data_IF_861541118724
#
_entry.id   IF_861541118724
#
_cell.length_a   1.000
_cell.length_b   1.000
_cell.length_c   1.000
_cell.angle_alpha   90.00
_cell.angle_beta   90.00
_cell.angle_gamma   90.00
#
_symmetry.space_group_name_H-M   'P 1'
#
loop_
_entity.id
_entity.type
_entity.pdbx_description
1 polymer ?
#
# COMPACT_ATOMS: atom_id res chain seq x y z
N UNK A 1 6.01 -2.68 30.27
CA UNK A 1 6.09 -1.50 29.18
C UNK A 1 7.20 -3.06 28.18
N UNK A 2 6.54 -2.74 27.34
CA UNK A 2 6.91 -3.48 25.87
C UNK A 2 7.73 -2.29 25.45
N UNK A 3 8.75 -1.46 25.47
CA UNK A 3 9.53 -1.02 24.49
C UNK A 3 9.30 -0.86 23.01
N UNK A 4 8.58 -0.46 22.67
CA UNK A 4 8.15 -0.35 21.01
C UNK A 4 9.26 0.19 20.29
N UNK A 5 10.25 -0.25 20.25
CA UNK A 5 11.42 0.55 19.68
C UNK A 5 10.82 0.97 17.87
N UNK A 6 11.51 2.06 17.88
CA UNK A 6 10.55 1.88 16.31
C UNK A 6 11.66 1.28 15.52
N UNK A 7 11.27 0.49 14.55
CA UNK A 7 12.09 0.15 13.62
C UNK A 7 12.95 0.83 12.56
N UNK A 8 14.25 0.45 13.14
CA UNK A 8 15.02 1.40 11.91
C UNK A 8 15.44 1.01 10.81
N UNK A 9 15.44 2.08 9.71
CA UNK A 9 15.62 1.75 8.27
C UNK A 9 16.33 0.88 7.79
N UNK A 10 17.12 0.16 8.42
CA UNK A 10 17.62 -1.14 7.75
C UNK A 10 16.63 -2.07 8.36
N UNK A 11 15.95 -2.38 9.16
CA UNK A 11 14.80 -3.74 9.28
C UNK A 11 13.71 -3.46 8.19
N UNK A 12 13.60 -2.77 7.85
CA UNK A 12 12.37 -2.55 6.75
C UNK A 12 13.60 -3.21 5.46
N UNK A 13 14.42 -2.24 5.20
CA UNK A 13 14.77 -2.63 3.59
C UNK A 13 15.25 -4.56 3.97
N UNK A 14 15.89 -4.83 5.09
CA UNK A 14 16.18 -6.14 5.37
C UNK A 14 14.43 -7.13 4.72
N UNK A 15 13.12 -6.42 5.79
CA UNK A 15 12.63 -7.32 5.03
C UNK A 15 11.94 -7.27 4.21
N UNK A 16 11.70 -6.03 3.32
CA UNK A 16 11.83 -5.88 1.70
C UNK A 16 13.14 -6.69 0.81
N UNK A 17 14.29 -6.94 1.36
CA UNK A 17 15.13 -7.45 0.56
C UNK A 17 14.68 -9.63 0.58
N UNK A 18 14.19 -9.40 1.59
CA UNK A 18 14.25 -11.07 2.20
C UNK A 18 12.67 -11.30 1.45
N UNK A 19 11.90 -10.32 1.90
CA UNK A 19 10.69 -11.15 0.41
C UNK A 19 10.39 -10.70 -0.63
N UNK A 20 11.36 -9.77 -1.21
CA UNK A 20 11.85 -10.15 -3.22
C UNK A 20 12.80 -11.16 -3.04
N UNK A 21 13.68 -11.66 -2.22
CA UNK A 21 14.69 -12.73 -2.88
C UNK A 21 13.59 -13.87 -2.79
N UNK A 22 12.68 -14.18 -1.56
CA UNK A 22 12.21 -15.17 -1.74
C UNK A 22 10.80 -15.42 -3.27
N UNK A 23 10.71 -13.90 -3.20
CA UNK A 23 9.91 -14.09 -5.03
C UNK A 23 10.72 -14.18 -6.21
N UNK A 24 11.73 -14.17 -6.32
CA UNK A 24 12.74 -14.48 -7.26
C UNK A 24 12.86 -16.17 -6.79
N UNK A 25 13.40 -16.26 -5.71
CA UNK A 25 13.32 -17.66 -5.71
C UNK A 25 12.31 -18.91 -5.95
N UNK A 26 10.92 -17.89 -5.57
CA UNK A 26 10.06 -18.98 -6.14
C UNK A 26 9.73 -19.16 -7.79
N UNK A 27 9.75 -18.04 -8.25
CA UNK A 27 9.86 -17.73 -9.80
C UNK A 27 11.08 -18.97 -10.21
N UNK A 28 12.12 -18.53 -10.06
CA UNK A 28 13.72 -19.81 -10.16
C UNK A 28 13.27 -20.85 -10.10
N UNK A 29 12.68 -21.25 -8.94
CA UNK A 29 12.11 -22.93 -8.60
C UNK A 29 10.94 -23.34 -9.56
N UNK A 30 10.14 -22.10 -9.71
CA UNK A 30 8.96 -22.33 -10.92
C UNK A 30 9.53 -22.78 -12.09
N UNK A 31 10.37 -21.98 -12.56
CA UNK A 31 10.98 -22.26 -13.51
C UNK A 31 11.91 -23.34 -13.88
N UNK A 32 12.34 -24.40 -12.55
CA UNK A 32 13.32 -25.03 -12.24
C UNK A 32 12.82 -26.83 -13.32
N UNK A 33 11.50 -25.95 -13.50
CA UNK A 33 10.72 -27.27 -14.30
C UNK A 33 11.38 -27.21 -15.72
N UNK A 34 11.75 -26.45 -16.29
CA UNK A 34 13.16 -26.76 -17.71
C UNK A 34 13.99 -27.64 -17.44
N UNK A 35 14.31 -27.72 -16.00
CA UNK A 35 15.84 -28.81 -16.12
C UNK A 35 15.63 -29.99 -15.17
N UNK A 36 14.47 -29.98 -14.46
CA UNK A 36 14.49 -31.36 -13.57
C UNK A 36 13.06 -32.03 -13.79
N UNK A 37 12.86 -33.10 -13.08
CA UNK A 37 11.43 -33.53 -13.22
C UNK A 37 11.42 -34.59 -12.22
N UNK A 38 10.44 -35.15 -11.27
CA UNK A 38 10.97 -36.28 -10.61
C UNK A 38 9.57 -36.97 -10.70
N UNK A 39 9.01 -38.04 -11.48
CA UNK A 39 7.79 -38.31 -11.24
C UNK A 39 7.18 -39.15 -10.33
N UNK A 40 7.68 -39.29 -9.02
CA UNK A 40 7.19 -40.52 -8.13
C UNK A 40 7.04 -39.61 -6.65
N UNK A 41 7.65 -38.20 -7.14
CA UNK A 41 7.69 -37.28 -5.48
C UNK A 41 6.13 -36.50 -5.30
N UNK A 42 5.52 -36.07 -6.52
CA UNK A 42 4.41 -35.50 -5.87
C UNK A 42 3.30 -36.47 -4.97
N UNK A 43 3.50 -38.07 -5.73
CA UNK A 43 2.50 -38.63 -4.75
C UNK A 43 2.97 -39.68 -3.74
N UNK A 44 4.62 -39.10 -3.17
CA UNK A 44 4.91 -39.60 -2.17
C UNK A 44 4.12 -38.74 -0.54
N UNK A 45 4.31 -39.46 0.44
CA UNK A 45 4.37 -39.32 1.76
C UNK A 45 4.76 -37.30 2.10
N UNK A 46 6.17 -37.54 1.84
CA UNK A 46 6.75 -36.22 1.46
C UNK A 46 5.88 -35.11 0.64
N UNK A 47 5.72 -35.54 -0.31
CA UNK A 47 4.98 -34.45 -1.24
C UNK A 47 3.71 -34.15 -0.92
N UNK A 48 2.88 -35.04 -0.01
CA UNK A 48 1.70 -35.09 0.23
C UNK A 48 1.54 -33.87 1.59
N UNK A 49 2.42 -34.13 2.38
CA UNK A 49 2.97 -32.70 3.55
C UNK A 49 3.07 -32.21 3.37
N UNK A 50 4.07 -31.81 2.28
CA UNK A 50 4.23 -29.86 2.03
C UNK A 50 3.24 -29.70 1.32
N UNK A 51 2.03 -30.62 0.39
CA UNK A 51 0.83 -30.05 -0.14
C UNK A 51 0.01 -29.64 0.79
N UNK A 52 -0.22 -29.88 1.86
CA UNK A 52 -1.56 -30.10 3.15
C UNK A 52 -0.59 -28.78 3.79
N UNK A 53 1.07 -28.84 3.98
CA UNK A 53 1.18 -27.66 4.63
C UNK A 53 0.91 -26.08 4.34
N UNK A 54 1.39 -26.36 2.49
CA UNK A 54 1.37 -25.37 1.66
C UNK A 54 -0.34 -24.71 2.14
N UNK A 55 -1.22 -25.59 1.66
CA UNK A 55 -2.63 -24.88 1.52
C UNK A 55 -3.11 -24.52 3.05
N UNK A 56 -2.54 -25.09 4.07
CA UNK A 56 -2.85 -24.72 5.17
C UNK A 56 -2.14 -22.83 5.59
N UNK A 57 -1.20 -23.51 5.49
CA UNK A 57 -0.10 -21.58 5.28
C UNK A 57 -0.93 -20.34 4.53
N UNK A 58 -1.57 -21.00 3.10
CA UNK A 58 -2.25 -20.03 2.29
C UNK A 58 -3.48 -19.84 3.18
N UNK A 59 -4.42 -20.82 3.46
CA UNK A 59 -5.73 -20.25 3.49
C UNK A 59 -6.01 -20.11 4.96
N UNK A 60 -5.35 -20.67 6.27
CA UNK A 60 -5.73 -20.14 7.69
C UNK A 60 -5.54 -18.90 7.74
N UNK A 61 -4.38 -18.26 7.56
CA UNK A 61 -3.98 -17.00 8.35
C UNK A 61 -4.93 -15.90 7.15
N UNK A 62 -4.94 -16.37 5.33
CA UNK A 62 -6.14 -15.55 4.93
C UNK A 62 -7.04 -15.26 5.44
N UNK A 63 -7.97 -16.50 5.65
CA UNK A 63 -9.15 -16.37 6.07
C UNK A 63 -9.40 -15.93 7.96
N UNK A 64 -8.19 -16.10 8.81
CA UNK A 64 -8.34 -15.66 9.71
C UNK A 64 -8.45 -13.81 9.60
N UNK A 65 -7.63 -13.16 8.49
CA UNK A 65 -7.71 -12.08 8.06
C UNK A 65 -8.80 -11.62 7.88
N UNK A 66 -9.32 -12.02 7.28
CA UNK A 66 -10.80 -11.53 6.03
C UNK A 66 -11.80 -11.71 7.06
N UNK A 67 -12.29 -12.80 7.74
CA UNK A 67 -12.61 -12.92 9.24
C UNK A 67 -12.82 -11.42 10.07
N UNK A 68 -11.89 -11.39 10.70
CA UNK A 68 -11.41 -10.11 11.95
C UNK A 68 -11.55 -8.76 11.09
N UNK A 69 -11.40 -8.45 9.50
CA UNK A 69 -11.46 -7.31 8.79
C UNK A 69 -13.11 -7.38 8.57
N UNK A 70 -14.18 -8.17 8.61
CA UNK A 70 -15.23 -8.01 8.10
C UNK A 70 -16.15 -8.34 9.23
N UNK A 71 -15.65 -8.88 10.63
CA UNK A 71 -16.25 -9.12 11.48
C UNK A 71 -16.45 -8.18 12.71
N UNK A 72 -16.88 -7.28 13.57
CA UNK A 72 -16.28 -6.52 14.47
C UNK A 72 -16.97 -7.20 15.52
N UNK A 73 -17.50 -8.86 15.68
CA UNK A 73 -17.85 -9.14 17.06
C UNK A 73 -16.23 -10.36 17.21
N UNK A 74 -15.79 -10.80 16.15
CA UNK A 74 -14.63 -11.73 15.90
C UNK A 74 -13.77 -10.67 16.18
N UNK A 75 -13.77 -9.62 15.93
CA UNK A 75 -12.71 -8.30 16.20
C UNK A 75 -12.22 -8.04 17.71
N UNK A 76 -13.62 -8.02 18.26
CA UNK A 76 -13.83 -8.22 19.84
C UNK A 76 -13.34 -9.05 20.76
N UNK A 77 -13.57 -10.57 20.16
CA UNK A 77 -12.79 -11.50 20.72
C UNK A 77 -11.32 -11.85 20.46
N UNK A 78 -11.43 -11.52 19.10
CA UNK A 78 -9.64 -11.96 19.13
C UNK A 78 -8.66 -10.38 18.96
N UNK A 79 -9.33 -9.07 19.51
CA UNK A 79 -8.81 -8.02 19.69
C UNK A 79 -7.95 -8.06 20.93
N UNK A 80 -8.01 -8.47 21.86
CA UNK A 80 -7.73 -8.84 22.86
C UNK A 80 -6.03 -9.66 22.71
N UNK A 81 -6.02 -10.42 22.09
CA UNK A 81 -4.65 -11.35 21.55
C UNK A 81 -3.67 -11.04 20.25
N UNK A 82 -4.87 -10.54 19.24
CA UNK A 82 -4.01 -10.85 17.74
C UNK A 82 -4.55 -9.11 17.37
N UNK A 83 -3.43 -8.25 17.26
CA UNK A 83 -3.50 -6.83 16.49
C UNK A 83 -3.92 -7.30 15.16
N UNK A 84 -4.71 -6.43 14.09
CA UNK A 84 -4.52 -6.56 12.77
C UNK A 84 -3.74 -6.73 11.98
N UNK A 85 -2.62 -5.89 12.16
CA UNK A 85 -1.27 -5.68 11.82
C UNK A 85 -0.39 -7.17 11.39
N UNK A 86 -0.56 -7.76 13.12
CA UNK A 86 -0.18 -9.19 12.89
C UNK A 86 -0.72 -10.19 12.17
N UNK A 87 -2.11 -10.22 12.14
CA UNK A 87 -2.89 -11.22 11.35
C UNK A 87 -2.68 -10.70 9.38
N UNK A 88 -2.54 -9.53 9.38
CA UNK A 88 -1.83 -9.04 8.11
C UNK A 88 -0.44 -9.29 8.24
N UNK A 89 0.45 -9.26 8.80
CA UNK A 89 1.60 -9.75 8.50
C UNK A 89 1.72 -11.63 8.21
N UNK A 90 0.72 -12.35 8.65
CA UNK A 90 0.49 -13.70 8.79
C UNK A 90 -0.11 -14.23 7.29
N UNK A 91 -0.81 -12.72 6.99
CA UNK A 91 -1.60 -12.99 6.07
C UNK A 91 -0.58 -13.48 4.94
N UNK A 92 0.86 -12.41 5.19
CA UNK A 92 1.75 -12.38 3.86
C UNK A 92 2.83 -13.35 3.82
N UNK A 93 3.32 -13.64 5.26
CA UNK A 93 4.09 -14.83 5.71
C UNK A 93 3.17 -15.87 5.16
N UNK A 94 2.80 -16.34 5.01
CA UNK A 94 1.46 -17.26 4.93
C UNK A 94 1.72 -17.47 3.16
N UNK A 95 1.32 -16.88 2.99
CA UNK A 95 1.04 -16.85 1.27
C UNK A 95 2.77 -17.12 0.71
N UNK A 96 3.76 -16.40 0.87
CA UNK A 96 4.99 -16.46 0.78
C UNK A 96 5.06 -17.54 1.31
N UNK A 97 5.51 -18.30 2.26
CA UNK A 97 5.74 -19.36 2.92
C UNK A 97 4.80 -20.97 2.11
N UNK A 98 3.71 -20.66 2.11
CA UNK A 98 2.41 -21.70 1.44
C UNK A 98 2.70 -21.98 0.11
N UNK A 99 2.99 -21.26 -0.67
CA UNK A 99 3.47 -21.05 -1.84
C UNK A 99 4.95 -21.45 -2.16
N UNK A 100 5.89 -21.24 -1.56
CA UNK A 100 6.87 -22.06 -1.53
C UNK A 100 7.08 -23.63 -1.79
N UNK A 101 6.24 -24.11 -0.16
CA UNK A 101 5.79 -25.56 0.01
C UNK A 101 4.95 -25.78 -1.18
N UNK A 102 4.48 -25.26 -1.74
CA UNK A 102 3.34 -25.46 -2.85
C UNK A 102 4.08 -26.06 -4.09
N UNK A 103 5.03 -24.73 -4.18
CA UNK A 103 6.04 -25.24 -5.95
C UNK A 103 7.00 -26.30 -5.38
N UNK A 104 7.31 -26.86 -4.53
CA UNK A 104 8.19 -27.87 -3.85
C UNK A 104 7.36 -29.20 -3.98
N UNK A 105 5.85 -29.47 -3.36
CA UNK A 105 4.43 -30.21 -3.50
C UNK A 105 4.88 -30.63 -5.48
N UNK A 106 4.98 -29.82 -6.41
CA UNK A 106 4.36 -30.18 -7.25
C UNK A 106 5.74 -31.21 -8.43
N UNK A 107 6.57 -30.97 -7.78
CA UNK A 107 7.76 -31.82 -7.75
C UNK A 107 8.74 -31.64 -9.49
N UNK A 108 7.75 -30.64 -9.37
CA UNK A 108 8.27 -29.96 -11.47
C UNK A 108 7.64 -30.47 -12.27
N UNK A 109 6.43 -31.12 -11.65
CA UNK A 109 5.63 -32.30 -12.67
C UNK A 109 4.26 -31.32 -13.22
N UNK A 110 4.24 -30.75 -14.02
CA UNK A 110 3.12 -29.72 -14.69
C UNK A 110 2.28 -30.32 -15.74
N UNK A 111 1.76 -31.75 -15.50
CA UNK A 111 0.90 -32.77 -16.71
C UNK A 111 -0.62 -32.37 -16.46
N UNK A 112 -0.98 -31.52 -15.71
CA UNK A 112 -2.06 -31.43 -15.57
C UNK A 112 -2.43 -29.54 -15.69
N UNK A 113 -3.06 -29.45 -17.10
CA UNK A 113 -3.81 -28.11 -16.98
C UNK A 113 -4.17 -27.05 -16.13
N UNK A 114 -4.92 -27.77 -14.99
CA UNK A 114 -5.15 -27.46 -13.67
C UNK A 114 -4.16 -27.08 -12.60
N UNK A 115 -2.96 -28.20 -12.28
CA UNK A 115 -1.98 -27.81 -11.79
C UNK A 115 -1.00 -26.41 -12.31
N UNK A 116 -0.95 -26.37 -13.47
CA UNK A 116 -0.16 -25.82 -14.65
C UNK A 116 -0.76 -24.14 -14.11
N UNK A 117 -2.26 -23.81 -14.57
CA UNK A 117 -3.50 -22.85 -13.98
C UNK A 117 -3.20 -22.34 -12.79
N UNK A 118 -3.40 -23.46 -11.75
CA UNK A 118 -3.54 -23.21 -10.39
C UNK A 118 -2.30 -22.87 -9.95
N UNK A 119 -0.85 -23.17 -10.50
CA UNK A 119 0.17 -22.67 -9.49
C UNK A 119 0.67 -20.83 -10.05
N UNK A 120 -0.09 -20.95 -11.62
CA UNK A 120 0.50 -19.39 -11.89
C UNK A 120 -0.49 -18.59 -11.85
N UNK A 121 -2.04 -19.08 -11.17
CA UNK A 121 -2.92 -18.00 -10.38
C UNK A 121 -2.17 -18.13 -9.07
N UNK A 122 -1.26 -18.83 -8.39
CA UNK A 122 -1.50 -18.80 -7.11
C UNK A 122 0.20 -17.35 -7.34
N UNK A 123 1.23 -17.79 -8.10
CA UNK A 123 2.13 -16.98 -8.09
C UNK A 123 1.82 -15.69 -8.92
N UNK A 124 0.86 -15.34 -9.61
CA UNK A 124 -0.07 -13.89 -9.86
C UNK A 124 -0.75 -13.02 -8.59
N UNK A 125 -1.30 -13.84 -7.88
CA UNK A 125 -1.80 -13.23 -6.39
C UNK A 125 -0.74 -12.80 -5.61
N UNK A 126 0.69 -13.99 -5.55
CA UNK A 126 1.49 -13.35 -4.74
C UNK A 126 2.42 -12.14 -5.10
N UNK A 127 2.76 -12.10 -6.31
CA UNK A 127 3.29 -10.88 -7.03
C UNK A 127 2.60 -9.87 -7.15
N UNK A 128 0.98 -9.83 -7.55
CA UNK A 128 -0.19 -8.60 -6.98
C UNK A 128 0.09 -8.16 -5.55
N UNK A 129 0.12 -9.04 -4.95
CA UNK A 129 0.18 -8.95 -3.23
C UNK A 129 1.44 -8.03 -2.72
N UNK A 130 2.58 -8.36 -3.35
CA UNK A 130 3.91 -7.69 -3.45
C UNK A 130 3.90 -6.32 -3.88
N UNK A 131 3.23 -6.27 -5.40
CA UNK A 131 3.05 -4.60 -5.73
C UNK A 131 2.21 -3.94 -4.77
N UNK A 132 1.34 -4.44 -4.36
CA UNK A 132 0.22 -3.65 -3.55
C UNK A 132 0.62 -3.11 -2.41
N UNK A 133 1.83 -3.91 -1.46
CA UNK A 133 1.75 -3.58 0.05
C UNK A 133 2.84 -2.61 -0.21
N UNK A 134 3.89 -2.72 -1.36
CA UNK A 134 5.16 -2.15 -1.48
C UNK A 134 5.29 -0.88 -2.53
N UNK A 135 4.49 -0.99 -3.21
CA UNK A 135 4.40 0.66 -4.26
C UNK A 135 3.13 1.12 -3.87
N UNK A 136 2.07 0.71 -3.75
CA UNK A 136 1.08 1.35 -3.53
C UNK A 136 0.79 1.60 -2.56
N UNK A 137 1.58 1.66 -1.48
CA UNK A 137 0.99 2.02 -0.06
C UNK A 137 2.40 3.24 0.35
N UNK A 138 3.10 3.08 -0.38
CA UNK A 138 4.29 4.24 -0.21
C UNK A 138 3.55 5.36 -1.35
N UNK A 139 3.42 5.21 -2.47
CA UNK A 139 2.41 6.29 -2.93
C UNK A 139 1.35 6.78 -2.32
N UNK A 140 0.41 6.00 -1.68
CA UNK A 140 -0.40 6.64 -0.46
C UNK A 140 0.05 7.14 0.72
N UNK A 141 1.39 7.19 1.10
CA UNK A 141 1.87 7.74 2.88
C UNK A 141 2.52 9.38 1.74
N UNK A 142 3.33 9.31 1.45
CA UNK A 142 3.65 10.15 0.27
C UNK A 142 2.37 11.05 -0.13
N UNK A 143 1.24 11.29 -0.22
CA UNK A 143 0.15 11.52 -0.79
C UNK A 143 -0.32 12.01 0.22
N UNK A 144 -0.66 11.18 1.81
CA UNK A 144 -1.35 11.47 3.04
C UNK A 144 -0.34 12.68 3.59
N UNK A 145 1.07 12.44 3.45
CA UNK A 145 2.53 14.00 3.56
C UNK A 145 2.15 14.88 3.26
N UNK A 146 1.88 14.63 1.80
CA UNK A 146 1.56 16.46 0.95
C UNK A 146 0.27 16.84 1.75
N UNK A 147 -0.90 16.09 1.76
CA UNK A 147 -2.22 16.47 2.14
C UNK A 147 -2.11 17.16 3.75
N UNK A 148 -1.13 16.38 4.69
CA UNK A 148 -0.54 17.19 6.11
C UNK A 148 0.02 18.25 5.92
N UNK A 149 0.63 18.40 4.56
CA UNK A 149 1.32 19.88 4.65
C UNK A 149 0.79 21.17 4.23
N UNK A 150 -0.57 20.47 3.01
CA UNK A 150 -1.04 21.52 2.86
C UNK A 150 -2.13 22.12 3.37
N UNK A 151 -2.81 21.28 4.80
CA UNK A 151 -3.82 22.05 5.85
C UNK A 151 -2.61 22.20 6.50
N UNK A 152 -1.33 22.14 7.13
CA UNK A 152 -0.61 23.26 7.43
C UNK A 152 -0.46 24.58 7.16
N UNK A 153 0.38 24.59 5.86
CA UNK A 153 0.13 25.86 4.75
C UNK A 153 -1.20 26.67 5.02
N UNK A 154 -1.78 25.79 4.91
CA UNK A 154 -3.55 26.03 5.06
C UNK A 154 -3.80 27.26 6.01
N UNK A 155 -3.39 26.55 7.43
CA UNK A 155 -3.79 27.07 8.22
C UNK A 155 -2.72 28.03 8.77
N UNK A 156 -1.41 28.41 8.55
CA UNK A 156 -0.55 29.03 8.71
C UNK A 156 -1.45 30.68 7.56
N UNK A 157 -1.08 30.65 6.33
CA UNK A 157 -1.91 31.45 5.68
C UNK A 157 -3.53 32.03 6.15
N UNK A 158 -4.35 31.24 7.07
CA UNK A 158 -5.29 31.89 7.24
C UNK A 158 -4.80 32.59 8.38
N UNK A 159 -4.06 32.03 9.72
CA UNK A 159 -3.49 32.81 10.59
C UNK A 159 -2.95 34.27 10.21
N UNK A 160 -1.77 34.46 9.04
CA UNK A 160 -1.50 35.27 8.43
C UNK A 160 -2.49 36.49 8.25
N UNK A 161 -3.66 35.65 7.06
CA UNK A 161 -4.71 36.47 7.01
C UNK A 161 -5.38 37.04 8.27
N UNK A 162 -6.13 36.28 9.07
CA UNK A 162 -6.51 36.64 10.35
C UNK A 162 -5.28 38.17 10.76
N UNK A 163 -4.53 37.93 10.58
CA UNK A 163 -3.58 39.00 11.48
C UNK A 163 -3.77 40.41 10.62
N UNK A 164 -3.65 40.10 9.46
CA UNK A 164 -4.29 41.53 8.11
C UNK A 164 -5.26 42.02 8.15
N UNK A 165 -6.22 40.93 8.30
CA UNK A 165 -7.76 41.82 9.24
C UNK A 165 -7.67 42.44 10.37
N UNK A 166 -7.00 41.87 11.33
CA UNK A 166 -7.19 42.13 12.88
C UNK A 166 -6.55 43.33 13.00
N UNK A 167 -5.92 43.72 11.78
CA UNK A 167 -5.04 45.83 11.88
C UNK A 167 -5.92 46.57 10.52
N UNK A 168 -7.11 47.02 11.15
CA UNK A 168 -7.57 47.55 10.07
C UNK A 168 -6.79 48.98 9.24
N UNK A 169 -6.04 49.30 9.75
CA UNK A 169 -5.45 50.43 9.81
C UNK A 169 -3.94 50.08 8.21
N UNK A 170 -3.69 48.56 8.61
CA UNK A 170 -2.86 48.02 7.80
C UNK A 170 -3.62 48.14 6.01
N UNK A 171 -4.69 47.34 6.54
CA UNK A 171 -5.86 46.95 5.30
C UNK A 171 -5.91 48.28 4.73
N UNK A 172 -6.02 49.60 4.80
CA UNK A 172 -5.94 50.82 4.71
C UNK A 172 -5.20 51.42 3.91
N UNK A 173 -4.15 51.13 4.45
CA UNK A 173 -2.80 51.21 3.51
C UNK A 173 -2.16 50.65 2.24
N UNK A 174 -2.72 49.58 2.77
CA UNK A 174 -2.96 48.19 1.06
C UNK A 174 -3.88 48.73 0.15
N UNK A 175 -5.04 48.99 0.44
CA UNK A 175 -5.87 49.38 -0.30
C UNK A 175 -5.90 50.32 -1.08
N UNK A 176 -5.56 51.74 -0.27
CA UNK A 176 -4.97 52.61 -1.01
C UNK A 176 -3.65 52.91 -1.76
N UNK A 177 -2.66 52.07 -1.22
CA UNK A 177 -1.50 51.17 -2.52
C UNK A 177 -1.97 50.72 -3.79
N UNK A 178 -3.06 49.62 -3.29
CA UNK A 178 -3.46 48.89 -4.53
C UNK A 178 -4.64 50.07 -5.65
N UNK A 179 -5.24 51.09 -4.85
CA UNK A 179 -6.13 51.76 -5.77
C UNK A 179 -5.71 52.67 -7.05
N UNK A 180 -3.62 53.16 -6.06
CA UNK A 180 -3.90 53.90 -7.24
C UNK A 180 -2.85 53.31 -8.88
N UNK A 181 -3.45 54.03 -9.55
CA UNK A 181 -2.89 53.96 -10.80
C UNK A 181 -1.11 53.89 -10.82
N UNK A 182 -0.40 52.85 -12.15
CA UNK A 182 1.34 52.76 -11.88
C UNK A 182 1.76 54.72 -12.11
N UNK A 183 1.00 55.38 -12.55
CA UNK A 183 1.25 56.58 -13.17
C UNK A 183 1.26 57.66 -11.85
N UNK A 184 0.17 57.42 -11.00
CA UNK A 184 -0.29 58.04 -9.79
C UNK A 184 0.90 57.92 -9.01
N UNK A 185 1.17 56.82 -8.95
CA UNK A 185 2.50 55.75 -7.60
C UNK A 185 3.54 56.50 -7.78
N UNK A 186 3.48 56.74 -9.31
CA UNK A 186 5.25 57.26 -9.52
C UNK A 186 5.19 59.27 -9.75
N UNK A 187 4.34 59.89 -9.49
CA UNK A 187 3.73 61.02 -9.38
C UNK A 187 4.13 61.05 -7.97
N UNK A 188 3.30 60.62 -7.35
CA UNK A 188 3.07 60.51 -5.15
C UNK A 188 4.41 60.16 -5.06
N UNK A 189 5.03 59.32 -5.38
CA UNK A 189 6.73 58.83 -4.81
C UNK A 189 7.27 59.33 -3.92
N UNK A 190 7.08 60.84 -4.04
CA UNK A 190 7.80 62.03 -2.91
C UNK A 190 6.67 61.84 -1.03
N UNK A 191 5.20 61.39 -1.55
CA UNK A 191 4.70 61.63 -0.67
C UNK A 191 4.39 60.34 -0.23
N UNK A 192 5.16 59.22 -0.32
CA UNK A 192 4.91 58.25 0.40
C UNK A 192 5.10 58.41 2.48
N UNK A 193 4.17 57.97 2.82
CA UNK A 193 3.60 56.92 3.64
C UNK A 193 4.41 55.71 3.59
N UNK A 194 5.78 55.50 4.11
CA UNK A 194 5.94 54.10 4.06
C UNK A 194 5.54 53.23 4.64
N UNK A 195 4.95 51.94 3.56
CA UNK A 195 3.70 51.29 3.93
C UNK A 195 4.84 50.72 5.05
N UNK A 196 4.01 50.31 6.00
CA UNK A 196 4.72 49.95 7.68
C UNK A 196 4.97 48.72 7.29
N UNK A 197 6.62 48.63 7.24
CA UNK A 197 7.44 47.79 6.98
C UNK A 197 7.03 45.90 7.08
N UNK A 198 6.17 46.30 8.69
CA UNK A 198 5.40 44.66 9.52
C UNK A 198 4.04 44.58 8.37
N UNK A 199 3.60 45.30 7.45
CA UNK A 199 2.57 45.42 6.48
C UNK A 199 2.79 44.73 5.79
N UNK A 200 4.03 45.32 4.48
CA UNK A 200 4.49 44.95 3.97
C UNK A 200 5.01 43.51 3.73
N UNK A 201 5.94 43.33 5.13
CA UNK A 201 5.96 41.76 5.08
C UNK A 201 4.96 40.25 5.51
N UNK A 202 3.94 40.90 6.37
CA UNK A 202 2.48 40.34 6.21
C UNK A 202 1.89 39.64 5.16
N UNK A 203 1.86 40.11 4.10
CA UNK A 203 1.21 40.67 2.74
C UNK A 203 1.90 40.21 1.81
N UNK A 204 3.37 40.10 1.80
CA UNK A 204 4.37 39.19 0.97
C UNK A 204 4.47 37.53 1.76
N UNK A 205 4.27 37.47 3.01
CA UNK A 205 4.33 36.17 3.06
C UNK A 205 2.88 35.42 3.14
N UNK A 206 2.09 35.77 3.22
CA UNK A 206 0.72 35.53 2.73
C UNK A 206 0.56 34.86 1.61
N UNK A 207 1.46 36.18 -0.08
CA UNK A 207 1.52 35.56 -0.84
C UNK A 207 2.36 34.34 -1.39
N UNK A 208 3.19 34.36 -0.75
CA UNK A 208 4.34 33.49 -1.02
C UNK A 208 3.89 32.27 -0.42
N UNK A 209 2.61 32.39 0.85
CA UNK A 209 1.74 31.22 1.33
C UNK A 209 1.15 30.66 0.27
N UNK A 210 0.15 31.33 -0.13
CA UNK A 210 -0.93 31.09 -1.20
C UNK A 210 0.00 30.71 -2.23
N UNK A 211 0.79 30.98 -3.00
CA UNK A 211 2.01 30.53 -4.35
C UNK A 211 2.13 28.89 -3.42
N UNK A 212 3.10 28.51 -2.40
CA UNK A 212 3.27 27.72 -2.31
C UNK A 212 2.11 26.57 -2.24
N UNK A 213 0.90 26.94 -1.64
CA UNK A 213 -0.26 25.81 -1.41
C UNK A 213 -0.77 25.85 -2.78
N UNK A 214 -1.04 26.74 -3.96
CA UNK A 214 -1.11 26.49 -5.45
C UNK A 214 -0.43 25.34 -5.84
N UNK A 215 0.75 25.52 -5.73
CA UNK A 215 2.25 24.20 -6.43
C UNK A 215 1.39 23.19 -6.00
N UNK A 216 1.28 23.11 -4.38
CA UNK A 216 0.58 21.65 -3.63
C UNK A 216 -0.61 21.13 -3.91
N UNK A 217 -1.47 21.83 -4.25
CA UNK A 217 -2.68 21.90 -4.71
C UNK A 217 -3.16 21.28 -6.12
N UNK A 218 -2.27 21.82 -6.58
CA UNK A 218 -1.88 21.22 -8.41
C UNK A 218 -1.03 20.10 -8.34
N UNK A 219 -0.18 19.89 -7.23
CA UNK A 219 0.48 18.51 -7.64
C UNK A 219 -0.43 17.53 -7.10
N UNK A 220 -1.18 17.59 -5.51
CA UNK A 220 -2.30 16.62 -5.15
C UNK A 220 -3.24 16.42 -6.24
N UNK A 221 -3.88 17.29 -6.95
CA UNK A 221 -4.76 17.41 -7.57
C UNK A 221 -4.83 15.69 -8.92
N UNK A 222 -3.93 16.15 -9.43
CA UNK A 222 -3.83 14.60 -10.05
C UNK A 222 -3.52 13.30 -9.47
N UNK A 223 -4.05 13.21 -8.03
CA UNK A 223 -3.63 12.11 -7.31
C UNK A 223 -4.86 11.09 -7.10
N UNK A 224 -6.22 11.57 -7.85
CA UNK A 224 -7.50 10.92 -7.90
C UNK A 224 -7.05 9.69 -8.81
N UNK A 225 -6.37 9.58 -9.51
CA UNK A 225 -6.05 8.08 -10.36
C UNK A 225 -5.41 7.53 -9.58
N UNK A 226 -4.73 7.75 -9.17
CA UNK A 226 -3.78 6.82 -7.81
C UNK A 226 -4.72 6.40 -7.08
N UNK A 227 -5.42 6.81 -6.48
CA UNK A 227 -6.52 6.28 -5.57
C UNK A 227 -7.30 5.36 -6.64
N UNK A 228 -8.17 5.77 -7.17
CA UNK A 228 -8.68 4.81 -8.31
C UNK A 228 -8.26 3.91 -8.38
N UNK A 229 -6.64 3.35 -9.05
CA UNK A 229 -6.10 2.59 -9.60
C UNK A 229 -5.75 1.77 -8.26
N UNK A 230 -5.47 1.93 -7.10
CA UNK A 230 -5.63 1.53 -5.48
C UNK A 230 -6.78 0.44 -5.63
N UNK A 231 -7.63 1.39 -6.25
CA UNK A 231 -8.53 0.44 -5.47
C UNK A 231 -9.28 -0.97 -6.90
N UNK A 232 -8.62 -0.23 -7.58
CA UNK A 232 -8.64 -1.08 -9.29
C UNK A 232 -7.76 -2.22 -9.04
N UNK A 233 -6.61 -2.54 -8.43
CA UNK A 233 -5.42 -2.92 -7.73
C UNK A 233 -5.72 -3.91 -6.76
N UNK A 234 -6.45 -3.50 -5.81
CA UNK A 234 -6.80 -4.11 -4.49
C UNK A 234 -7.86 -5.32 -5.32
N UNK A 235 -8.90 -5.19 -6.06
CA UNK A 235 -10.58 -5.08 -6.66
C UNK A 235 -9.20 -6.47 -7.52
N UNK A 236 -8.68 -6.35 -8.53
CA UNK A 236 -7.92 -7.55 -9.22
C UNK A 236 -6.85 -8.38 -8.12
N UNK A 237 -6.83 -8.03 -7.04
CA UNK A 237 -5.80 -9.17 -6.28
C UNK A 237 -6.95 -9.82 -5.51
N UNK A 238 -7.87 -9.24 -4.80
CA UNK A 238 -9.18 -10.17 -4.80
C UNK A 238 -9.54 -11.01 -5.08
N UNK A 239 -9.81 -10.38 -6.90
CA UNK A 239 -10.75 -11.52 -7.59
C UNK A 239 -9.29 -12.67 -7.95
N UNK A 240 -8.53 -12.41 -8.27
CA UNK A 240 -7.37 -13.25 -8.74
C UNK A 240 -7.23 -14.06 -7.29
N UNK A 241 -7.47 -13.76 -6.11
CA UNK A 241 -7.32 -15.03 -4.77
C UNK A 241 -8.59 -15.50 -4.64
N UNK A 242 -9.67 -15.22 -5.51
CA UNK A 242 -10.72 -15.79 -5.54
C UNK A 242 -10.71 -17.06 -6.16
N UNK A 243 -10.39 -16.74 -7.21
CA UNK A 243 -10.15 -17.98 -8.87
C UNK A 243 -9.07 -18.94 -8.18
N UNK A 244 -7.68 -18.25 -7.70
CA UNK A 244 -7.09 -19.38 -6.89
C UNK A 244 -7.75 -20.17 -5.87
N UNK A 245 -8.30 -19.63 -4.50
CA UNK A 245 -9.16 -20.27 -4.07
C UNK A 245 -9.90 -21.56 -4.25
N UNK A 246 -10.45 -21.25 -5.83
CA UNK A 246 -11.58 -22.17 -6.76
C UNK A 246 -10.99 -23.56 -7.06
N UNK A 247 -9.70 -23.01 -7.79
CA UNK A 247 -8.88 -23.73 -8.26
C UNK A 247 -8.20 -24.99 -7.34
N UNK A 248 -7.55 -23.98 -5.94
CA UNK A 248 -7.13 -25.24 -5.44
C UNK A 248 -8.03 -25.64 -4.57
N UNK A 249 -9.23 -25.56 -4.35
CA UNK A 249 -10.49 -26.18 -3.82
C UNK A 249 -11.01 -27.40 -5.22
N UNK A 250 -10.69 -27.34 -6.37
CA UNK A 250 -10.95 -28.16 -7.21
C UNK A 250 -9.53 -29.21 -7.11
N UNK A 251 -8.63 -28.67 -7.13
CA UNK A 251 -7.52 -29.51 -6.96
C UNK A 251 -7.45 -30.54 -6.07
N UNK A 252 -7.66 -29.98 -4.84
CA UNK A 252 -8.00 -30.55 -3.53
C UNK A 252 -9.17 -32.05 -3.76
N UNK A 253 -10.30 -31.80 -4.44
CA UNK A 253 -11.07 -32.21 -5.03
C UNK A 253 -10.68 -33.17 -5.73
N UNK A 254 -9.81 -33.17 -6.63
CA UNK A 254 -9.27 -34.24 -8.24
C UNK A 254 -8.47 -35.18 -7.42
N UNK A 255 -7.57 -34.30 -6.15
CA UNK A 255 -6.38 -35.03 -5.74
C UNK A 255 -7.40 -36.15 -4.66
N UNK A 256 -8.38 -35.66 -4.23
CA UNK A 256 -9.45 -36.72 -3.79
C UNK A 256 -9.96 -38.08 -4.06
N UNK A 257 -10.87 -37.36 -5.42
CA UNK A 257 -11.79 -38.17 -5.86
C UNK A 257 -10.68 -39.38 -7.07
N UNK A 258 -9.54 -38.49 -7.56
CA UNK A 258 -8.49 -39.83 -7.96
C UNK A 258 -7.47 -40.03 -7.55
N UNK A 259 -7.08 -39.96 -6.26
CA UNK A 259 -5.88 -39.91 -5.89
C UNK A 259 -5.89 -40.75 -4.82
N UNK A 260 -7.59 -41.40 -4.25
CA UNK A 260 -7.85 -42.10 -2.78
C UNK A 260 -7.44 -43.91 -3.23
N UNK A 261 -7.35 -44.00 -4.76
CA UNK A 261 -7.08 -45.11 -5.04
C UNK A 261 -5.55 -45.79 -4.16
N UNK A 262 -5.12 -45.37 -3.74
CA UNK A 262 -3.66 -45.89 -2.85
C UNK A 262 -4.64 -46.17 -0.99
N UNK A 263 -5.54 -45.90 -0.98
CA UNK A 263 -6.43 -46.50 0.68
C UNK A 263 -7.04 -47.47 0.27
N UNK A 264 -7.25 -48.15 -0.86
CA UNK A 264 -7.87 -49.50 -1.18
C UNK A 264 -7.33 -50.16 -1.92
#
# INVERSE_FOLDING_TARGET
MISMIPPTNSSMERERAVVTGLLLLQLILWLGFAVHRSPRFPGSLPGTLLGISGAILMVVPSFAYVAAKRSPALRRRLGARLPLRRLLAWHIWGGILGSLLAILHTGHRFESTLGLVLTGAMLFVIFSGYVGRHFLARVSLDLREKQGLLERLTTAYNEMAGRLAAQPGLLGTLRESRARSPLQSRLLAWSRSVPDPEAYALAKGATELAGSIADLEYGIGTDELLRRRFRIWLLVHVLASVVFYGLLALHIWASVYFGLRWLV
#
